data_IF_855716544461
#
_entry.id   IF_855716544461
#
_cell.length_a   1.000
_cell.length_b   1.000
_cell.length_c   1.000
_cell.angle_alpha   90.00
_cell.angle_beta   90.00
_cell.angle_gamma   90.00
#
_symmetry.space_group_name_H-M   'P 1'
#
loop_
_entity.id
_entity.type
_entity.pdbx_description
1 polymer ?
#
# COMPACT_ATOMS: atom_id res chain seq x y z
N UNK A 1 21.09 4.48 -10.19
CA UNK A 1 21.49 5.84 -10.03
C UNK A 1 21.20 6.75 -11.33
N UNK A 2 20.14 7.84 -10.07
CA UNK A 2 19.45 8.33 -11.45
C UNK A 2 20.79 9.86 -11.54
N UNK A 3 21.40 10.08 -12.82
CA UNK A 3 22.17 10.77 -13.61
C UNK A 3 21.42 11.90 -14.38
N UNK A 4 20.23 12.93 -14.43
CA UNK A 4 19.58 14.02 -14.88
C UNK A 4 18.41 14.46 -13.76
N UNK A 5 18.33 15.32 -13.49
CA UNK A 5 17.37 15.86 -12.87
C UNK A 5 16.09 15.71 -13.49
N UNK A 6 15.31 15.33 -12.95
CA UNK A 6 13.42 15.21 -13.89
C UNK A 6 13.13 16.53 -14.14
N UNK A 7 12.33 16.40 -14.88
CA UNK A 7 11.07 17.77 -15.44
C UNK A 7 10.06 17.84 -13.67
N UNK A 8 9.30 18.99 -13.44
CA UNK A 8 8.64 19.32 -12.44
C UNK A 8 7.09 18.41 -12.78
N UNK A 9 7.10 18.10 -14.41
CA UNK A 9 5.59 17.19 -14.44
C UNK A 9 6.05 15.20 -13.99
N UNK A 10 7.41 15.00 -14.21
CA UNK A 10 7.69 13.61 -14.29
C UNK A 10 8.04 13.85 -12.77
N UNK A 11 8.86 14.77 -11.86
CA UNK A 11 8.49 14.71 -10.36
C UNK A 11 6.81 14.37 -9.52
N UNK A 12 6.08 15.42 -10.47
CA UNK A 12 4.88 15.63 -9.76
C UNK A 12 4.32 13.61 -10.04
N UNK A 13 4.26 13.52 -11.59
CA UNK A 13 3.83 12.30 -11.74
C UNK A 13 4.09 11.01 -10.73
N UNK A 14 5.86 10.95 -10.67
CA UNK A 14 6.20 10.46 -9.43
C UNK A 14 5.65 10.43 -8.08
N UNK A 15 5.02 11.78 -7.48
CA UNK A 15 4.68 11.77 -5.90
C UNK A 15 3.06 11.34 -6.13
N UNK A 16 2.41 11.54 -7.62
CA UNK A 16 1.04 11.29 -7.71
C UNK A 16 0.48 9.37 -8.20
N UNK A 17 1.74 8.84 -8.37
CA UNK A 17 1.96 7.52 -8.60
C UNK A 17 0.94 6.67 -7.58
N UNK A 18 0.16 5.71 -7.66
CA UNK A 18 -0.30 4.84 -6.63
C UNK A 18 0.73 4.55 -5.53
N UNK A 19 1.46 3.89 -5.81
CA UNK A 19 2.32 3.88 -4.65
C UNK A 19 3.22 4.34 -4.23
N UNK A 20 3.65 5.94 -4.44
CA UNK A 20 4.25 6.81 -3.36
C UNK A 20 2.59 8.14 -2.91
N UNK A 21 1.72 8.17 -3.62
CA UNK A 21 0.43 8.94 -3.09
C UNK A 21 -0.04 8.00 -2.38
N UNK A 22 0.05 6.86 -2.33
CA UNK A 22 -1.16 6.69 -1.07
C UNK A 22 0.82 5.36 -0.59
N UNK A 23 0.41 5.01 0.73
CA UNK A 23 1.66 3.88 1.75
C UNK A 23 1.35 3.01 0.80
N UNK A 24 1.77 2.91 -0.32
CA UNK A 24 2.08 1.75 -0.92
C UNK A 24 3.50 1.37 -1.04
N UNK A 25 4.23 0.31 -1.75
CA UNK A 25 5.71 -0.10 -1.72
C UNK A 25 6.55 0.84 -2.07
N UNK A 26 7.71 1.31 -1.66
CA UNK A 26 8.42 2.15 -1.58
C UNK A 26 9.45 2.09 -3.21
N UNK A 27 9.71 2.46 -4.07
CA UNK A 27 10.42 2.68 -5.56
C UNK A 27 11.35 4.32 -5.56
N UNK A 28 12.40 4.07 -6.29
CA UNK A 28 13.44 5.17 -6.38
C UNK A 28 12.70 5.69 -7.92
N UNK A 29 13.20 7.43 -7.92
CA UNK A 29 12.51 8.16 -8.87
C UNK A 29 13.28 7.36 -10.17
N UNK A 30 14.31 6.66 -9.99
CA UNK A 30 14.90 6.04 -11.75
C UNK A 30 13.99 5.04 -11.75
N UNK A 31 13.54 4.38 -11.30
CA UNK A 31 12.96 3.11 -11.76
C UNK A 31 11.47 3.41 -11.93
N UNK A 32 10.57 4.31 -11.68
CA UNK A 32 9.61 5.11 -12.30
C UNK A 32 9.75 5.55 -13.48
N UNK A 33 10.61 6.10 -13.83
CA UNK A 33 11.23 7.26 -15.05
C UNK A 33 11.56 5.77 -16.33
N UNK A 34 12.22 5.16 -16.11
CA UNK A 34 12.69 3.82 -16.83
C UNK A 34 11.50 3.14 -17.12
N UNK A 35 10.60 3.19 -15.91
CA UNK A 35 9.27 2.39 -16.39
C UNK A 35 8.43 3.15 -17.35
N UNK A 36 8.32 4.48 -17.08
CA UNK A 36 7.40 5.51 -18.05
C UNK A 36 7.79 5.33 -18.71
N UNK A 37 8.96 5.01 -19.62
CA UNK A 37 9.80 5.36 -20.65
C UNK A 37 10.15 4.26 -21.28
N UNK A 38 9.58 2.64 -21.19
CA UNK A 38 9.83 1.61 -21.25
C UNK A 38 11.33 1.00 -21.22
N UNK A 39 12.57 1.52 -20.36
CA UNK A 39 13.61 1.23 -20.43
C UNK A 39 13.83 -0.12 -19.40
N UNK A 40 15.61 -0.63 -19.83
CA UNK A 40 15.70 -1.90 -18.72
C UNK A 40 14.82 -2.91 -18.74
N UNK A 41 14.15 -3.17 -17.56
CA UNK A 41 13.34 -4.54 -16.89
C UNK A 41 11.66 -4.25 -18.03
N UNK A 42 11.65 -2.73 -18.39
CA UNK A 42 9.99 -2.75 -18.91
C UNK A 42 9.94 -2.49 -20.36
N UNK A 43 11.57 -2.93 -20.72
CA UNK A 43 11.27 -2.73 -22.26
C UNK A 43 10.56 -3.73 -23.17
N UNK A 44 9.97 -3.55 -24.40
CA UNK A 44 8.89 -4.06 -25.10
C UNK A 44 9.49 -5.60 -25.45
N UNK A 45 11.06 -5.73 -25.75
CA UNK A 45 11.89 -6.92 -25.48
C UNK A 45 11.72 -7.31 -24.48
N UNK A 46 11.21 -7.26 -23.39
CA UNK A 46 11.41 -8.07 -21.72
C UNK A 46 10.35 -8.82 -21.94
N UNK A 47 10.59 -9.76 -22.20
CA UNK A 47 9.33 -10.42 -21.14
C UNK A 47 8.76 -10.36 -19.65
N UNK A 48 7.48 -9.85 -19.30
CA UNK A 48 6.92 -9.69 -18.22
C UNK A 48 5.73 -10.93 -17.97
N UNK A 49 5.60 -11.08 -17.11
CA UNK A 49 4.76 -12.42 -16.54
C UNK A 49 3.53 -11.42 -16.06
N UNK A 50 2.72 -12.49 -16.71
CA UNK A 50 1.07 -11.81 -16.71
C UNK A 50 0.33 -11.73 -15.47
N UNK A 51 0.00 -10.15 -14.79
CA UNK A 51 0.03 -9.29 -13.70
C UNK A 51 -1.54 -10.23 -12.88
N UNK A 52 -2.18 -10.79 -13.90
CA UNK A 52 -3.95 -10.50 -13.31
C UNK A 52 -3.76 -11.65 -12.35
N UNK A 53 -2.57 -12.53 -11.72
CA UNK A 53 -2.65 -13.58 -10.87
C UNK A 53 -1.77 -12.86 -9.48
N UNK A 54 -1.45 -11.68 -9.67
CA UNK A 54 -1.01 -11.26 -8.62
C UNK A 54 -1.64 -10.06 -8.15
N UNK A 55 -2.40 -9.41 -9.35
CA UNK A 55 -3.39 -8.25 -9.13
C UNK A 55 -4.78 -8.75 -7.92
N UNK A 56 -5.00 -10.09 -8.51
CA UNK A 56 -6.12 -10.77 -8.14
C UNK A 56 -6.04 -11.30 -6.22
N UNK A 57 -4.47 -11.75 -6.11
CA UNK A 57 -4.19 -12.16 -4.75
C UNK A 57 -4.30 -10.59 -4.33
N UNK A 58 -3.91 -9.16 -4.66
CA UNK A 58 -3.58 -8.28 -3.90
C UNK A 58 -5.10 -7.12 -4.01
N UNK A 59 -5.83 -7.85 -4.87
CA UNK A 59 -7.61 -7.38 -4.68
C UNK A 59 -8.10 -8.22 -3.44
N UNK A 60 -7.79 -9.74 -3.09
CA UNK A 60 -8.70 -10.18 -2.43
C UNK A 60 -7.99 -10.14 -0.98
N UNK A 61 -6.54 -9.79 -0.55
CA UNK A 61 -6.33 -8.87 0.30
C UNK A 61 -6.39 -7.69 1.17
N UNK A 62 -7.02 -6.62 -0.17
CA UNK A 62 -7.47 -5.61 0.15
C UNK A 62 -8.85 -5.55 0.53
N UNK A 63 -9.77 -6.55 -0.11
CA UNK A 63 -11.00 -6.54 -0.03
C UNK A 63 -10.92 -7.28 1.67
N UNK A 64 -10.92 -8.21 2.18
CA UNK A 64 -10.53 -8.99 3.69
C UNK A 64 -10.26 -8.08 4.49
N UNK A 65 -9.21 -7.12 4.00
CA UNK A 65 -8.82 -5.78 5.22
C UNK A 65 -9.73 -4.84 5.25
N UNK A 66 -10.56 -4.03 4.18
CA UNK A 66 -11.47 -3.75 4.69
C UNK A 66 -13.19 -4.22 5.31
N UNK A 67 -13.12 -5.50 4.79
CA UNK A 67 -14.03 -5.93 5.54
C UNK A 67 -13.76 -5.78 7.19
N UNK A 68 -12.43 -6.71 7.63
CA UNK A 68 -12.06 -6.98 8.70
C UNK A 68 -12.20 -5.16 9.51
N UNK A 69 -12.02 -4.31 8.87
CA UNK A 69 -12.20 -2.72 9.15
C UNK A 69 -13.67 -2.51 9.78
N UNK A 70 -14.19 -2.60 8.52
CA UNK A 70 -15.74 -2.26 8.91
C UNK A 70 -16.51 -2.83 9.79
N UNK A 71 -16.12 -3.99 9.97
CA UNK A 71 -16.68 -5.20 11.34
C UNK A 71 -16.05 -4.44 12.63
N UNK A 72 -14.96 -4.13 12.88
CA UNK A 72 -14.55 -3.88 13.60
C UNK A 72 -14.48 -2.41 14.19
N UNK A 73 -14.89 -1.63 13.46
CA UNK A 73 -14.61 0.18 13.80
C UNK A 73 -15.61 0.43 14.50
N UNK A 74 -17.11 -0.17 14.43
CA UNK A 74 -17.97 0.43 14.81
C UNK A 74 -17.99 -0.19 16.51
N UNK A 75 -16.71 -1.28 17.08
CA UNK A 75 -16.59 -1.63 18.17
C UNK A 75 -15.79 -0.95 19.15
N UNK A 76 -14.71 -0.67 18.13
CA UNK A 76 -13.42 0.08 18.98
C UNK A 76 -13.05 1.02 17.86
N UNK A 77 -14.50 2.54 18.18
CA UNK A 77 -14.17 4.06 18.00
C UNK A 77 -13.33 4.37 18.62
N UNK A 78 -12.07 5.20 18.04
CA UNK A 78 -11.36 6.18 18.39
C UNK A 78 -12.19 7.45 19.49
N UNK A 79 -13.15 7.93 19.00
CA UNK A 79 -14.30 8.62 19.63
C UNK A 79 -14.48 7.97 21.39
N UNK A 80 -14.09 7.12 21.67
CA UNK A 80 -14.55 6.81 23.06
C UNK A 80 -13.44 6.90 23.69
N UNK A 81 -11.99 6.89 23.22
CA UNK A 81 -11.11 8.11 24.04
C UNK A 81 -11.32 9.76 24.87
N UNK A 82 -12.49 10.32 24.07
CA UNK A 82 -12.72 11.55 24.44
C UNK A 82 -14.39 11.20 25.72
N UNK A 83 -14.81 9.99 25.78
CA UNK A 83 -16.02 9.91 26.47
C UNK A 83 -15.40 9.92 27.99
N UNK A 84 -16.13 10.67 28.77
CA UNK A 84 -16.02 10.37 29.97
C UNK A 84 -16.08 8.85 30.96
N UNK A 85 -17.04 8.20 30.35
CA UNK A 85 -17.12 6.42 30.44
C UNK A 85 -15.52 6.10 30.58
N UNK A 86 -14.73 5.89 29.65
CA UNK A 86 -13.57 6.07 29.37
C UNK A 86 -12.26 6.21 30.34
N UNK A 87 -12.82 6.96 31.11
CA UNK A 87 -11.73 7.69 32.06
C UNK A 87 -12.16 6.47 32.99
N UNK A 88 -12.99 6.39 34.03
CA UNK A 88 -13.72 5.29 34.65
C UNK A 88 -12.79 4.21 35.00
N UNK A 89 -12.45 3.79 33.60
CA UNK A 89 -11.97 2.03 33.26
C UNK A 89 -10.75 2.17 33.95
N UNK A 90 -10.55 0.93 34.45
CA UNK A 90 -9.10 0.26 34.89
C UNK A 90 -8.33 -0.12 33.88
N UNK A 91 -7.27 0.14 34.64
CA UNK A 91 -5.82 0.36 33.71
C UNK A 91 -5.77 -1.20 32.40
N UNK A 92 -6.44 -2.17 32.68
CA UNK A 92 -6.49 -3.30 31.88
C UNK A 92 -7.19 -3.26 30.86
N UNK A 93 -8.57 -2.80 31.09
CA UNK A 93 -9.55 -2.40 30.01
C UNK A 93 -9.45 -1.16 29.32
N UNK A 94 -8.53 -0.41 29.79
CA UNK A 94 -7.81 0.36 28.67
C UNK A 94 -7.04 0.26 28.02
N UNK A 95 -6.42 -0.56 28.39
CA UNK A 95 -4.42 -1.28 27.52
C UNK A 95 -5.35 -1.93 26.53
N UNK A 96 -6.48 -3.23 26.62
CA UNK A 96 -7.02 -3.81 25.70
C UNK A 96 -7.74 -3.14 24.94
N UNK A 97 -8.73 -2.13 25.74
CA UNK A 97 -9.42 -1.33 24.47
C UNK A 97 -8.42 -0.78 23.50
N UNK A 98 -7.49 0.34 23.60
CA UNK A 98 -6.44 1.18 23.14
C UNK A 98 -5.63 0.07 22.39
N UNK A 99 -5.21 -0.96 22.60
CA UNK A 99 -4.66 -2.60 21.68
C UNK A 99 -6.26 -2.54 20.59
N UNK A 100 -7.04 -2.85 20.79
CA UNK A 100 -8.16 -3.39 19.84
C UNK A 100 -8.44 -2.22 19.00
N UNK A 101 -7.83 -0.96 19.57
CA UNK A 101 -8.32 0.55 18.31
C UNK A 101 -6.93 0.54 17.58
N UNK A 102 -5.98 0.39 18.14
CA UNK A 102 -4.55 0.11 17.02
C UNK A 102 -4.94 -1.07 15.98
N UNK A 103 -5.13 -2.26 16.72
CA UNK A 103 -5.04 -3.26 15.49
C UNK A 103 -6.40 -2.93 14.44
N UNK A 104 -7.53 -2.40 14.99
CA UNK A 104 -8.88 -2.28 13.87
C UNK A 104 -8.25 -0.92 12.79
N UNK A 105 -7.00 0.03 13.44
CA UNK A 105 -6.73 1.13 12.44
C UNK A 105 -6.02 0.32 11.45
N UNK A 106 -5.14 -0.90 11.84
CA UNK A 106 -3.50 -1.54 11.00
C UNK A 106 -4.69 -1.76 9.80
N UNK A 107 -5.88 -2.52 9.95
CA UNK A 107 -6.38 -3.14 9.44
C UNK A 107 -6.78 -1.88 7.39
N UNK A 108 -7.00 -0.54 8.20
CA UNK A 108 -7.34 -0.08 7.31
C UNK A 108 -6.21 0.90 6.46
N UNK A 109 -4.92 0.49 7.37
CA UNK A 109 -4.05 1.06 6.45
C UNK A 109 -3.04 -0.37 5.38
N UNK A 110 -3.57 -1.44 5.80
CA UNK A 110 -3.46 -2.68 4.84
C UNK A 110 -4.38 -2.46 3.68
N UNK A 111 -5.29 -2.09 3.98
CA UNK A 111 -6.21 -2.21 2.79
C UNK A 111 -5.65 -1.32 1.80
N UNK A 112 -5.03 0.22 2.16
CA UNK A 112 -4.86 1.43 1.68
C UNK A 112 -3.38 0.43 0.70
N UNK A 113 -2.53 -0.09 1.52
CA UNK A 113 -1.06 -0.68 1.05
C UNK A 113 -1.91 -1.95 -0.28
N UNK A 114 -2.72 -2.62 0.09
CA UNK A 114 -2.83 -3.55 -0.71
C UNK A 114 -3.74 -2.84 -2.19
N UNK A 115 -4.76 -1.69 -2.12
CA UNK A 115 -5.21 -1.51 -2.95
C UNK A 115 -3.76 -0.40 -4.02
N UNK A 116 -3.04 -0.29 -3.15
CA UNK A 116 -1.93 0.40 -4.09
C UNK A 116 -0.89 -0.32 -4.87
N UNK A 117 -0.56 -1.49 -4.29
CA UNK A 117 0.24 -2.57 -4.99
C UNK A 117 -0.63 -3.04 -6.24
N UNK A 118 -1.77 -3.41 -5.62
CA UNK A 118 -2.74 -4.14 -6.77
C UNK A 118 -2.71 -2.62 -8.55
N UNK A 119 -2.71 -1.91 -7.60
CA UNK A 119 -2.30 -0.42 -8.97
C UNK A 119 -1.02 -0.80 -9.65
N UNK A 120 -0.22 -0.55 -8.79
CA UNK A 120 1.52 -0.88 -9.59
C UNK A 120 1.20 -2.00 -9.84
N UNK A 121 0.99 -3.46 -9.54
CA UNK A 121 1.21 -4.80 -10.21
C UNK A 121 0.32 -4.40 -11.96
N UNK A 122 -0.85 -3.59 -11.95
CA UNK A 122 -1.85 -3.67 -13.22
C UNK A 122 -1.17 -3.24 -14.10
N UNK A 123 0.04 -1.90 -13.79
CA UNK A 123 0.22 -0.90 -14.46
C UNK A 123 1.23 -1.68 -14.98
N UNK A 124 1.89 -2.85 -14.70
CA UNK A 124 3.11 -3.54 -14.88
C UNK A 124 4.58 -3.11 -14.33
N UNK A 125 4.57 -1.74 -12.98
CA UNK A 125 5.37 -1.47 -13.08
C UNK A 125 6.06 -2.61 -11.57
N UNK A 126 5.17 -3.52 -10.83
CA UNK A 126 5.40 -4.21 -9.93
C UNK A 126 6.14 -5.21 -9.89
N UNK A 127 6.98 -5.37 -11.72
CA UNK A 127 7.52 -6.63 -11.91
C UNK A 127 9.49 -6.40 -11.61
N UNK A 128 10.32 -6.61 -10.55
CA UNK A 128 11.46 -6.81 -10.60
C UNK A 128 12.49 -7.52 -10.86
N UNK A 129 11.88 -8.07 -11.73
CA UNK A 129 13.09 -8.98 -13.00
C UNK A 129 12.85 -10.69 -12.41
N UNK A 130 13.27 -11.29 -13.40
CA UNK A 130 13.35 -12.62 -13.09
C UNK A 130 14.67 -12.92 -11.80
N UNK A 131 14.47 -13.79 -10.92
CA UNK A 131 15.39 -14.16 -10.06
C UNK A 131 15.93 -15.39 -10.92
N UNK A 132 17.09 -15.52 -11.58
CA UNK A 132 18.22 -16.15 -11.71
C UNK A 132 18.52 -17.53 -10.37
N UNK A 133 17.78 -18.54 -9.98
CA UNK A 133 17.88 -19.44 -9.35
C UNK A 133 18.83 -20.49 -10.04
N UNK A 134 20.16 -20.07 -9.98
CA UNK A 134 20.97 -20.69 -10.60
C UNK A 134 21.75 -21.48 -9.38
#
# INVERSE_FOLDING_TARGET
>A
RLTKMPSFIEYAGYCLCCGSHFAGPVYEMKDYLDWTEGKGLWSQAEKQPSPFGAVARALLQSGICMALYLNLVPHFPLSTFSDPSYLEWGFWKKLGYQYMCGFTARWKYYFIWSISEASIIISGFGFSGWTNMS
#
